data_IF_362110198136
#
_entry.id   IF_362110198136
#
_cell.length_a   1.000
_cell.length_b   1.000
_cell.length_c   1.000
_cell.angle_alpha   90.00
_cell.angle_beta   90.00
_cell.angle_gamma   90.00
#
_symmetry.space_group_name_H-M   'P 1'
#
loop_
_entity.id
_entity.type
_entity.pdbx_description
1 polymer ?
#
# COMPACT_ATOMS: atom_id res chain seq x y z
N UNK A 1 -10.80 24.64 6.89
CA UNK A 1 -9.28 23.90 6.78
C UNK A 1 -9.34 22.52 6.24
N UNK A 2 -8.76 22.63 4.92
CA UNK A 2 -9.21 22.23 3.58
C UNK A 2 -8.25 20.65 3.74
N UNK A 3 -8.65 19.70 2.75
CA UNK A 3 -7.76 18.51 3.02
C UNK A 3 -5.96 18.91 2.11
N UNK A 4 -5.12 18.54 3.14
CA UNK A 4 -4.12 18.55 2.82
C UNK A 4 -3.70 17.31 2.07
N UNK A 5 -2.09 17.75 1.15
CA UNK A 5 -2.01 16.46 0.08
C UNK A 5 -1.45 15.65 0.84
N UNK A 6 -1.30 14.44 0.50
CA UNK A 6 -0.69 13.28 1.09
C UNK A 6 -1.45 12.95 2.71
N UNK A 7 -3.10 13.60 2.74
CA UNK A 7 -3.23 12.91 4.10
C UNK A 7 -4.89 12.17 4.33
N UNK A 8 -4.42 10.95 4.17
CA UNK A 8 -5.56 9.38 4.08
C UNK A 8 -6.20 9.68 4.75
N UNK A 9 -5.55 10.23 6.10
CA UNK A 9 -6.69 9.84 7.21
C UNK A 9 -7.45 10.32 7.07
N UNK A 10 -7.56 11.75 7.25
CA UNK A 10 -8.34 12.77 7.05
C UNK A 10 -9.64 13.03 6.29
N UNK A 11 -8.52 12.35 5.22
CA UNK A 11 -9.27 11.58 3.82
C UNK A 11 -10.78 11.10 4.30
N UNK A 12 -10.15 9.59 4.79
CA UNK A 12 -10.85 8.01 5.51
C UNK A 12 -11.61 8.97 6.49
N UNK A 13 -11.98 9.92 7.23
CA UNK A 13 -12.69 10.29 8.30
C UNK A 13 -13.33 11.29 7.42
N UNK A 14 -13.37 12.21 7.04
CA UNK A 14 -14.14 12.48 6.07
C UNK A 14 -15.04 11.64 5.13
N UNK A 15 -15.14 10.69 4.49
CA UNK A 15 -15.58 10.03 3.77
C UNK A 15 -15.83 9.12 4.65
N UNK A 16 -15.47 8.54 5.74
CA UNK A 16 -16.55 8.09 7.16
C UNK A 16 -17.60 8.68 7.91
N UNK A 17 -17.23 10.20 8.04
CA UNK A 17 -18.34 10.75 8.31
C UNK A 17 -19.73 11.84 7.27
N UNK A 18 -19.12 11.55 5.98
CA UNK A 18 -19.85 11.58 4.72
C UNK A 18 -20.92 10.06 4.43
N UNK A 19 -20.32 9.41 4.95
CA UNK A 19 -21.05 7.88 5.15
C UNK A 19 -21.51 7.78 6.31
N UNK A 20 -22.21 8.41 6.58
CA UNK A 20 -23.07 7.99 8.07
C UNK A 20 -21.92 7.46 9.66
N UNK A 21 -21.01 7.66 9.39
CA UNK A 21 -20.28 7.37 10.69
C UNK A 21 -20.30 5.50 10.72
N UNK A 22 -20.46 4.99 11.83
CA UNK A 22 -20.49 3.79 12.07
C UNK A 22 -21.92 3.32 12.30
N UNK A 23 -22.95 4.10 11.44
CA UNK A 23 -24.71 3.42 11.30
C UNK A 23 -24.95 2.90 9.87
N UNK A 24 -24.08 2.77 9.35
CA UNK A 24 -24.13 2.35 7.77
C UNK A 24 -24.02 0.63 7.59
N UNK A 25 -24.78 0.13 7.71
CA UNK A 25 -25.15 -1.60 7.53
C UNK A 25 -24.31 -1.64 5.84
N UNK A 26 -23.13 -1.66 5.91
CA UNK A 26 -22.42 -1.68 4.67
C UNK A 26 -22.95 -2.89 4.44
N UNK A 27 -23.12 -4.24 4.72
CA UNK A 27 -23.59 -5.46 4.98
C UNK A 27 -24.77 -5.47 4.13
N UNK A 28 -25.70 -4.29 3.92
CA UNK A 28 -26.60 -3.88 2.92
C UNK A 28 -26.52 -3.22 1.29
N UNK A 29 -25.26 -2.86 1.55
CA UNK A 29 -24.76 -1.71 0.14
C UNK A 29 -24.93 -2.79 -0.65
N UNK A 30 -25.79 -2.52 -2.05
CA UNK A 30 -26.08 -3.27 -3.18
C UNK A 30 -24.78 -3.22 -4.11
N UNK A 31 -24.10 -4.10 -4.69
CA UNK A 31 -23.55 -4.04 -6.13
C UNK A 31 -23.84 -4.27 -7.63
N UNK A 32 -23.94 -4.35 -8.82
CA UNK A 32 -23.97 -4.49 -10.17
C UNK A 32 -23.60 -5.93 -10.19
N UNK A 33 -24.36 -6.93 -10.94
CA UNK A 33 -23.63 -7.90 -11.48
C UNK A 33 -23.29 -7.42 -13.13
N UNK A 34 -22.87 -8.09 -13.56
CA UNK A 34 -21.77 -7.84 -15.18
C UNK A 34 -23.09 -7.48 -16.34
N UNK A 35 -24.41 -7.76 -16.17
CA UNK A 35 -25.61 -7.43 -17.08
C UNK A 35 -25.88 -6.18 -16.09
N UNK A 36 -25.83 -5.86 -15.27
CA UNK A 36 -25.92 -4.84 -14.62
C UNK A 36 -27.06 -4.84 -13.29
N UNK A 37 -27.30 -5.90 -13.22
CA UNK A 37 -28.75 -6.22 -12.08
C UNK A 37 -28.06 -5.70 -11.20
N UNK A 38 -29.27 -5.55 -9.29
CA UNK A 38 -28.67 -4.90 -8.60
C UNK A 38 -28.92 -6.64 -7.70
N UNK A 39 -27.16 -6.44 -7.05
CA UNK A 39 -27.35 -7.81 -6.14
C UNK A 39 -27.57 -7.38 -4.69
N UNK A 40 -28.60 -7.66 -3.86
CA UNK A 40 -28.41 -7.42 -2.12
C UNK A 40 -28.08 -7.99 -1.84
N UNK A 41 -28.18 -9.61 -1.93
CA UNK A 41 -27.62 -10.18 -1.02
C UNK A 41 -26.24 -10.83 -1.07
N UNK A 42 -25.63 -10.89 0.81
CA UNK A 42 -24.43 -11.29 0.56
C UNK A 42 -23.40 -12.43 -0.11
N UNK A 43 -24.21 -13.35 -0.30
CA UNK A 43 -23.68 -14.61 -0.87
C UNK A 43 -22.72 -14.47 -2.26
N UNK A 44 -24.17 -13.22 -3.21
CA UNK A 44 -24.26 -13.32 -4.53
C UNK A 44 -23.30 -12.19 -4.92
N UNK A 45 -23.20 -11.11 -3.80
CA UNK A 45 -22.25 -10.03 -3.47
C UNK A 45 -20.68 -10.55 -3.24
N UNK A 46 -20.54 -11.49 -2.42
CA UNK A 46 -19.41 -12.00 -2.62
C UNK A 46 -18.86 -12.72 -4.14
N UNK A 47 -19.81 -13.90 -4.41
CA UNK A 47 -19.36 -14.12 -5.58
C UNK A 47 -18.51 -13.19 -6.82
N UNK A 48 -20.02 -12.31 -6.89
CA UNK A 48 -19.42 -11.21 -8.04
C UNK A 48 -17.73 -10.40 -7.51
N UNK A 49 -17.65 -10.15 -6.86
CA UNK A 49 -16.43 -9.61 -5.95
C UNK A 49 -15.48 -10.43 -6.09
N UNK A 50 -15.72 -12.20 -5.56
CA UNK A 50 -14.36 -13.20 -6.27
C UNK A 50 -14.13 -13.06 -7.70
N UNK A 51 -15.08 -13.33 -8.50
CA UNK A 51 -15.63 -13.12 -10.03
C UNK A 51 -14.36 -12.19 -10.44
N UNK A 52 -14.52 -10.84 -10.34
CA UNK A 52 -14.06 -9.57 -10.53
C UNK A 52 -12.77 -9.46 -10.74
N UNK A 53 -12.00 -9.97 -8.94
CA UNK A 53 -10.84 -10.03 -8.60
C UNK A 53 -10.09 -10.91 -9.42
N UNK A 54 -10.35 -12.13 -9.81
CA UNK A 54 -9.98 -13.47 -10.39
C UNK A 54 -9.87 -12.59 -12.07
N UNK A 55 -10.60 -11.70 -12.56
CA UNK A 55 -10.41 -11.45 -13.80
C UNK A 55 -9.36 -10.55 -14.00
N UNK A 56 -9.78 -9.49 -13.13
CA UNK A 56 -8.48 -8.40 -13.03
C UNK A 56 -7.44 -8.70 -12.34
N UNK A 57 -7.05 -9.62 -11.65
CA UNK A 57 -5.66 -10.15 -11.21
C UNK A 57 -4.94 -11.43 -11.79
N UNK A 58 -5.71 -12.15 -11.84
CA UNK A 58 -5.28 -13.44 -12.44
C UNK A 58 -5.40 -13.16 -14.33
N UNK A 59 -4.72 -12.25 -14.67
CA UNK A 59 -4.34 -12.15 -16.29
C UNK A 59 -2.91 -13.05 -16.31
N UNK A 60 -3.53 -14.24 -17.10
CA UNK A 60 -1.67 -14.54 -17.77
C UNK A 60 -1.35 -13.81 -18.73
N UNK A 61 -0.33 -12.95 -18.13
CA UNK A 61 0.53 -12.34 -19.28
C UNK A 61 1.70 -13.07 -19.27
N UNK A 62 1.72 -13.43 -20.73
CA UNK A 62 2.75 -14.00 -21.26
C UNK A 62 3.68 -12.88 -21.36
N UNK A 63 5.08 -12.64 -20.63
CA UNK A 63 5.70 -12.12 -20.90
C UNK A 63 7.50 -12.74 -21.52
N UNK A 64 7.70 -12.03 -22.30
CA UNK A 64 8.87 -12.90 -23.25
C UNK A 64 9.80 -12.99 -22.49
N UNK A 65 10.48 -13.39 -22.06
CA UNK A 65 11.81 -13.63 -20.89
C UNK A 65 12.95 -12.40 -21.56
N UNK A 66 13.19 -12.56 -22.84
CA UNK A 66 14.36 -11.58 -23.32
C UNK A 66 13.61 -10.03 -23.22
N UNK A 67 12.49 -9.98 -23.02
CA UNK A 67 11.99 -8.32 -22.90
C UNK A 67 12.72 -8.06 -21.37
N UNK A 68 13.33 -8.30 -20.66
CA UNK A 68 14.03 -7.81 -19.58
C UNK A 68 15.58 -7.60 -20.41
N UNK A 69 16.04 -8.06 -20.89
CA UNK A 69 17.25 -8.12 -21.96
C UNK A 69 17.13 -6.80 -22.92
N UNK A 70 15.61 -6.13 -23.21
CA UNK A 70 15.37 -5.43 -23.66
C UNK A 70 15.45 -3.94 -23.16
N UNK A 71 15.72 -3.68 -21.68
CA UNK A 71 15.32 -2.56 -20.71
C UNK A 71 16.76 -2.19 -21.07
N UNK A 72 16.73 -0.87 -21.11
CA UNK A 72 18.65 -0.60 -21.09
C UNK A 72 18.26 -0.26 -19.63
N UNK A 73 19.54 -1.00 -19.06
CA UNK A 73 20.08 -0.74 -17.56
C UNK A 73 20.76 0.55 -17.62
N UNK A 74 20.11 1.48 -16.55
CA UNK A 74 21.16 2.98 -16.86
C UNK A 74 22.62 2.36 -16.02
N UNK A 75 23.38 3.04 -16.84
CA UNK A 75 24.66 2.95 -16.79
C UNK A 75 24.87 4.05 -15.67
N UNK A 76 24.85 3.25 -14.44
CA UNK A 76 25.57 3.98 -12.97
C UNK A 76 27.24 4.41 -12.90
N UNK A 77 27.52 5.47 -12.89
CA UNK A 77 29.35 5.86 -12.70
C UNK A 77 29.65 4.78 -11.66
N UNK A 78 30.58 3.97 -12.09
CA UNK A 78 31.65 3.58 -11.08
C UNK A 78 31.95 4.15 -9.77
N UNK A 79 31.45 5.27 -9.61
CA UNK A 79 31.68 5.97 -8.15
C UNK A 79 30.11 5.87 -7.54
N UNK A 80 28.98 5.60 -8.24
CA UNK A 80 27.54 5.34 -7.58
C UNK A 80 27.62 4.09 -7.66
N UNK A 81 28.06 2.85 -8.08
CA UNK A 81 28.40 1.56 -7.78
C UNK A 81 28.88 1.61 -6.27
N UNK A 82 30.10 2.06 -6.70
CA UNK A 82 30.72 1.77 -5.56
C UNK A 82 30.05 2.45 -4.10
N UNK A 83 29.26 3.81 -4.10
CA UNK A 83 28.63 4.01 -2.97
C UNK A 83 27.56 2.53 -2.59
N UNK A 84 26.76 2.63 -3.87
CA UNK A 84 25.18 1.69 -3.32
C UNK A 84 25.74 0.16 -3.19
N UNK A 85 27.40 -0.17 -3.02
CA UNK A 85 27.71 -1.53 -2.66
C UNK A 85 28.27 -0.98 -0.90
N UNK A 86 28.89 0.03 -0.68
CA UNK A 86 28.77 0.17 0.88
C UNK A 86 27.58 -0.45 1.35
N UNK A 87 27.88 -0.70 3.15
CA UNK A 87 27.10 -1.10 4.42
C UNK A 87 26.25 0.63 4.34
N UNK A 88 25.24 0.84 4.98
CA UNK A 88 25.05 2.25 5.32
C UNK A 88 25.19 2.09 6.53
N UNK A 89 25.82 3.42 6.43
CA UNK A 89 25.98 4.30 8.17
C UNK A 89 24.49 4.65 9.13
N UNK A 90 25.26 4.47 10.33
CA UNK A 90 24.11 4.44 11.41
C UNK A 90 23.21 5.95 11.26
N UNK A 91 24.47 7.16 10.60
CA UNK A 91 24.03 8.01 10.58
C UNK A 91 22.57 8.32 9.41
N UNK A 92 22.67 7.73 8.51
CA UNK A 92 21.99 7.41 7.16
C UNK A 92 20.51 6.45 7.39
N UNK A 93 20.97 5.43 8.38
CA UNK A 93 19.35 5.10 8.59
C UNK A 93 18.76 5.78 9.55
N UNK A 94 19.48 6.34 10.93
CA UNK A 94 18.75 7.29 11.47
C UNK A 94 17.81 8.27 10.70
N UNK A 95 18.33 9.03 9.93
CA UNK A 95 17.66 10.01 8.53
C UNK A 95 16.84 9.33 8.04
N UNK A 96 17.08 8.45 7.98
CA UNK A 96 15.78 7.13 6.61
C UNK A 96 15.10 6.98 7.60
N UNK A 97 14.81 6.29 8.68
CA UNK A 97 13.76 6.06 9.94
C UNK A 97 13.34 7.42 10.26
N UNK A 98 13.98 8.80 10.54
CA UNK A 98 12.80 9.78 10.73
C UNK A 98 12.29 10.31 9.55
N UNK A 99 12.65 10.16 8.32
CA UNK A 99 12.05 10.54 6.87
C UNK A 99 10.68 9.82 6.75
N UNK A 100 11.04 8.35 7.39
CA UNK A 100 9.71 7.45 7.19
C UNK A 100 8.27 7.95 7.40
N UNK A 101 7.02 7.70 6.85
CA UNK A 101 5.59 8.25 6.90
C UNK A 101 5.09 7.46 7.92
N UNK A 102 4.54 8.17 8.77
CA UNK A 102 4.15 7.53 10.16
C UNK A 102 2.40 7.44 9.23
N UNK A 103 1.80 6.12 10.41
CA UNK A 103 0.16 5.44 10.55
C UNK A 103 0.03 4.89 8.41
N UNK A 104 1.58 4.59 7.99
CA UNK A 104 1.25 3.58 7.34
C UNK A 104 1.34 2.16 7.46
N UNK A 105 0.43 1.23 7.45
CA UNK A 105 0.44 -0.34 7.61
C UNK A 105 1.95 -0.88 7.62
N UNK A 106 2.60 -1.38 8.88
CA UNK A 106 3.30 -2.46 8.78
C UNK A 106 3.50 -3.39 8.17
N UNK A 107 4.78 -3.76 7.69
CA UNK A 107 4.64 -5.33 6.49
C UNK A 107 4.27 -6.43 7.33
N UNK A 108 4.96 -7.72 7.20
CA UNK A 108 4.34 -8.82 7.77
C UNK A 108 5.52 -9.25 8.82
N UNK A 109 5.91 -8.01 9.54
CA UNK A 109 7.13 -7.93 10.66
C UNK A 109 6.04 -7.23 11.97
N UNK A 110 5.28 -6.93 11.43
CA UNK A 110 3.73 -6.24 12.61
C UNK A 110 4.77 -4.75 13.25
N UNK A 111 5.98 -4.02 12.61
CA UNK A 111 6.53 -3.44 12.89
C UNK A 111 6.04 -1.76 12.11
N UNK A 112 5.81 -0.85 12.51
CA UNK A 112 5.03 0.10 11.99
C UNK A 112 6.39 1.53 12.14
N UNK A 113 6.53 2.89 11.24
CA UNK A 113 7.34 3.19 11.12
C UNK A 113 7.51 4.37 12.57
N UNK A 114 6.15 4.66 13.01
CA UNK A 114 5.45 5.12 14.50
C UNK A 114 6.41 4.62 15.52
N UNK A 115 6.38 3.07 15.26
CA UNK A 115 7.13 2.08 16.37
C UNK A 115 8.53 2.44 16.72
N UNK A 116 9.52 2.27 15.33
CA UNK A 116 10.91 2.75 14.79
C UNK A 116 10.69 3.94 15.07
N UNK A 117 10.54 4.91 15.32
CA UNK A 117 10.97 6.41 15.64
C UNK A 117 10.33 6.54 16.95
N UNK A 118 9.99 5.70 17.55
CA UNK A 118 9.63 5.39 19.30
C UNK A 118 10.65 4.84 20.06
N UNK A 119 10.90 3.93 19.31
CA UNK A 119 12.42 2.66 19.61
C UNK A 119 13.62 3.26 20.53
N UNK A 120 13.51 4.65 20.67
CA UNK A 120 14.71 5.39 21.33
C UNK A 120 16.00 4.51 21.22
N UNK A 121 16.83 4.91 22.06
CA UNK A 121 18.36 4.72 22.30
C UNK A 121 18.22 3.04 22.99
N UNK A 122 18.69 1.87 22.50
CA UNK A 122 19.59 1.00 22.71
C UNK A 122 19.27 0.83 24.10
N UNK A 123 18.71 -0.01 25.25
CA UNK A 123 19.03 -0.47 26.57
C UNK A 123 20.35 -0.85 26.44
N UNK A 124 21.03 0.02 27.10
CA UNK A 124 22.54 -0.64 27.32
C UNK A 124 22.15 -2.42 28.03
N UNK A 125 22.28 -3.45 27.66
CA UNK A 125 22.57 -4.63 28.27
C UNK A 125 23.66 -5.52 28.90
#
# INVERSE_FOLDING_TARGET
GGLKQHDPATAYAMIRRLRGGNNKNIEYMPIQNKNGELLTNSADRLSRWREYLSELLNVHTSVDPLIIQQIDAPLISKKEQERQDKPPSLVEVQEDIRQMKNRKASGNDGITADLLKAGGLPIAI
#
